data_IF_582859852083
#
_entry.id   IF_582859852083
#
_cell.length_a   1.000
_cell.length_b   1.000
_cell.length_c   1.000
_cell.angle_alpha   90.00
_cell.angle_beta   90.00
_cell.angle_gamma   90.00
#
_symmetry.space_group_name_H-M   'P 1'
#
loop_
_entity.id
_entity.type
_entity.pdbx_description
1 polymer ?
#
# COMPACT_ATOMS: atom_id res chain seq x y z
N UNK A 1 50.47 -43.32 10.67
CA UNK A 1 49.17 -43.66 9.99
C UNK A 1 48.21 -43.00 10.34
N UNK A 2 47.49 -42.06 11.34
CA UNK A 2 46.92 -42.49 12.07
C UNK A 2 46.43 -40.13 12.01
N UNK A 3 46.75 -39.59 11.68
CA UNK A 3 46.48 -38.14 11.87
C UNK A 3 45.86 -38.04 10.21
N UNK A 4 45.99 -38.81 8.99
CA UNK A 4 45.28 -38.09 7.58
C UNK A 4 43.89 -38.80 7.82
N UNK A 5 43.58 -38.99 8.76
CA UNK A 5 41.95 -39.73 8.51
C UNK A 5 41.27 -39.14 9.70
N UNK A 6 41.80 -38.16 10.12
CA UNK A 6 41.29 -36.98 11.18
C UNK A 6 41.22 -35.66 10.65
N UNK A 7 41.89 -35.55 9.50
CA UNK A 7 41.84 -33.86 8.79
C UNK A 7 41.32 -34.47 7.12
N UNK A 8 40.72 -35.52 6.99
CA UNK A 8 39.97 -35.70 5.89
C UNK A 8 38.35 -35.48 6.52
N UNK A 9 37.84 -35.44 7.70
CA UNK A 9 36.66 -35.29 8.44
C UNK A 9 36.57 -33.91 8.82
N UNK A 10 37.38 -33.04 9.23
CA UNK A 10 37.89 -31.53 9.49
C UNK A 10 37.48 -31.12 8.38
N UNK A 11 38.21 -31.58 6.94
CA UNK A 11 38.11 -30.58 5.74
C UNK A 11 36.50 -30.81 4.53
N UNK A 12 35.94 -31.92 5.22
CA UNK A 12 34.77 -32.60 5.39
C UNK A 12 32.95 -31.48 5.29
N UNK A 13 33.97 -30.32 6.59
CA UNK A 13 32.84 -29.37 7.57
C UNK A 13 33.03 -28.20 6.80
N UNK A 14 33.37 -27.99 5.61
CA UNK A 14 33.92 -26.83 4.93
C UNK A 14 33.09 -26.37 4.06
N UNK A 15 32.02 -27.49 3.34
CA UNK A 15 31.22 -27.81 2.07
C UNK A 15 30.50 -28.03 2.69
N UNK A 16 29.35 -27.33 3.71
CA UNK A 16 28.20 -27.51 3.95
C UNK A 16 27.73 -25.91 3.94
N UNK A 17 28.19 -25.08 3.83
CA UNK A 17 27.81 -23.80 3.52
C UNK A 17 26.29 -23.80 2.81
N UNK A 18 24.93 -23.71 3.61
CA UNK A 18 23.83 -23.20 3.33
C UNK A 18 23.92 -22.70 2.09
N UNK A 19 23.75 -22.70 1.33
CA UNK A 19 23.28 -21.44 0.17
C UNK A 19 21.88 -20.90 0.75
N UNK A 20 22.02 -20.16 1.99
CA UNK A 20 20.43 -19.10 2.33
C UNK A 20 20.32 -18.59 1.37
N UNK A 21 19.11 -18.84 0.53
CA UNK A 21 18.09 -17.84 -0.45
C UNK A 21 18.39 -16.66 0.44
N UNK A 22 18.85 -15.83 -0.20
CA UNK A 22 18.71 -14.49 0.13
C UNK A 22 17.31 -14.22 -0.23
N UNK A 23 16.59 -13.84 0.93
CA UNK A 23 15.17 -13.34 0.44
C UNK A 23 14.89 -11.81 -0.51
N UNK A 24 13.89 -12.16 -1.58
CA UNK A 24 13.86 -11.32 -2.97
C UNK A 24 12.57 -10.53 -2.08
N UNK A 25 12.74 -8.87 -1.69
CA UNK A 25 12.01 -8.25 -1.69
C UNK A 25 11.46 -6.95 -2.72
N UNK A 26 10.66 -7.58 -3.97
CA UNK A 26 9.89 -7.36 -5.20
C UNK A 26 8.92 -6.84 -4.42
N UNK A 27 8.06 -6.91 -3.80
CA UNK A 27 6.64 -6.96 -3.22
C UNK A 27 6.71 -5.34 -2.83
N UNK A 28 5.49 -4.86 -3.44
CA UNK A 28 5.53 -2.79 -3.12
C UNK A 28 5.16 -3.00 -1.60
N UNK A 29 4.25 -3.73 -0.70
CA UNK A 29 4.26 -4.15 0.83
C UNK A 29 5.76 -4.80 1.16
N UNK A 30 6.30 -4.91 0.78
CA UNK A 30 7.61 -4.79 1.79
C UNK A 30 8.31 -3.62 2.21
N UNK A 31 8.88 -3.32 3.65
CA UNK A 31 9.33 -2.42 3.85
C UNK A 31 10.83 -2.02 3.39
N UNK A 32 11.59 -3.30 2.91
CA UNK A 32 12.85 -2.93 2.33
C UNK A 32 12.54 -2.02 0.66
N UNK A 33 11.44 -2.30 0.15
CA UNK A 33 11.12 -1.71 -1.29
C UNK A 33 10.72 -0.30 -0.67
N UNK A 34 9.67 -0.24 0.09
CA UNK A 34 9.64 1.60 0.41
C UNK A 34 9.66 1.61 1.73
N UNK A 35 9.96 3.11 2.01
CA UNK A 35 9.97 3.33 3.42
C UNK A 35 9.35 3.44 4.09
N UNK A 36 8.84 3.11 5.34
CA UNK A 36 7.30 2.96 6.06
C UNK A 36 7.77 4.01 7.14
N UNK A 37 6.83 4.58 7.78
CA UNK A 37 5.28 4.94 7.15
C UNK A 37 5.08 5.12 6.23
N UNK A 38 4.17 4.18 4.89
CA UNK A 38 3.68 4.80 3.75
C UNK A 38 2.54 4.62 4.11
N UNK A 39 2.22 5.23 2.42
CA UNK A 39 0.45 4.68 1.57
C UNK A 39 1.22 4.87 0.45
N UNK A 40 0.42 3.32 -0.09
CA UNK A 40 0.94 2.82 -1.58
C UNK A 40 -0.42 2.34 -2.21
N UNK A 41 -0.44 2.03 -3.37
CA UNK A 41 -1.25 1.45 -4.30
C UNK A 41 -0.56 -0.03 -4.24
N UNK A 42 -1.62 -1.24 -4.47
CA UNK A 42 -0.71 -1.93 -4.51
C UNK A 42 -1.67 -3.37 -5.29
N UNK A 43 -1.55 -3.79 -6.37
CA UNK A 43 -0.30 -3.50 -7.10
C UNK A 43 -0.30 -1.63 -7.57
N UNK A 44 0.33 -1.45 -8.33
CA UNK A 44 0.78 -0.12 -8.64
C UNK A 44 0.68 -0.21 -10.51
N UNK A 45 0.95 -1.31 -10.92
CA UNK A 45 -0.06 -1.62 -12.55
C UNK A 45 -0.87 -2.16 -12.27
N UNK A 46 -1.69 -1.72 -13.35
CA UNK A 46 -2.75 -2.18 -13.77
C UNK A 46 -3.44 -1.92 -15.29
N UNK A 47 -3.99 -3.16 -15.77
CA UNK A 47 -4.49 -3.12 -17.31
C UNK A 47 -5.58 -3.90 -17.58
N UNK A 48 -6.59 -3.12 -18.48
CA UNK A 48 -8.07 -2.88 -18.31
C UNK A 48 -8.65 -3.11 -20.32
N UNK A 49 -9.59 -2.29 -20.31
CA UNK A 49 -10.00 -2.10 -21.11
C UNK A 49 -10.87 -0.66 -21.93
N UNK A 50 -10.93 -0.25 -22.16
CA UNK A 50 -11.93 1.08 -22.36
C UNK A 50 -13.19 0.49 -22.31
N UNK A 51 -13.93 1.28 -21.19
CA UNK A 51 -15.17 1.00 -20.92
C UNK A 51 -15.28 0.60 -20.04
N UNK A 52 -14.66 -0.24 -19.50
CA UNK A 52 -14.47 -1.50 -18.27
C UNK A 52 -13.80 -0.63 -16.94
N UNK A 53 -14.38 -1.30 -15.73
CA UNK A 53 -13.69 -0.58 -14.12
C UNK A 53 -12.34 -1.55 -13.45
N UNK A 54 -11.66 -1.14 -13.16
CA UNK A 54 -10.70 -1.33 -12.43
C UNK A 54 -10.55 -0.90 -10.84
N UNK A 55 -10.25 -2.12 -10.11
CA UNK A 55 -10.76 -1.67 -8.74
C UNK A 55 -9.03 -1.68 -8.50
N UNK A 56 -8.75 -0.52 -7.72
CA UNK A 56 -7.37 0.00 -7.26
C UNK A 56 -7.62 0.39 -5.53
N UNK A 57 -6.40 -0.76 -5.37
CA UNK A 57 -6.71 -0.91 -3.59
C UNK A 57 -5.15 -0.07 -2.71
N UNK A 58 -5.84 1.33 -1.86
CA UNK A 58 -4.90 1.58 -0.99
C UNK A 58 -4.75 0.98 0.54
N UNK A 59 -3.52 0.82 0.29
CA UNK A 59 -2.84 0.58 1.85
C UNK A 59 -2.01 1.42 2.73
N UNK A 60 -1.75 1.43 3.80
CA UNK A 60 -0.95 1.58 4.75
C UNK A 60 0.23 0.54 4.83
N UNK A 61 1.68 0.82 5.20
CA UNK A 61 2.90 0.32 5.26
C UNK A 61 3.08 0.64 6.70
N UNK A 62 3.00 -0.66 7.53
CA UNK A 62 3.75 -0.38 8.96
C UNK A 62 4.12 1.04 9.63
N UNK A 63 2.55 1.05 9.61
CA UNK A 63 1.91 2.85 10.39
C UNK A 63 1.92 2.58 12.02
N UNK A 64 1.80 2.95 13.16
CA UNK A 64 1.82 2.99 14.22
C UNK A 64 0.48 3.91 14.50
N UNK A 65 -0.39 3.35 15.17
CA UNK A 65 -1.37 4.19 16.17
C UNK A 65 -2.25 5.20 15.48
N UNK A 66 -2.58 4.84 13.85
CA UNK A 66 -3.39 5.93 13.85
C UNK A 66 -4.63 5.98 14.04
N UNK A 67 -5.39 6.88 14.23
CA UNK A 67 -6.90 7.26 14.98
C UNK A 67 -7.63 7.34 13.52
N UNK A 68 -7.10 8.40 12.82
CA UNK A 68 -7.61 8.75 11.78
C UNK A 68 -7.01 9.30 10.32
N UNK A 69 -7.21 9.20 9.22
CA UNK A 69 -6.19 9.78 7.88
C UNK A 69 -7.20 10.56 7.09
N UNK A 70 -6.65 11.14 6.04
CA UNK A 70 -6.53 11.88 4.76
C UNK A 70 -5.90 11.08 4.06
N UNK A 71 -6.60 10.52 3.10
CA UNK A 71 -5.43 9.83 1.80
C UNK A 71 -5.83 11.33 0.66
N UNK A 72 -5.43 11.36 0.26
CA UNK A 72 -5.58 12.84 -1.38
C UNK A 72 -4.36 11.41 -2.80
N UNK A 73 -5.64 11.71 -3.38
CA UNK A 73 -4.95 10.89 -4.81
C UNK A 73 -5.36 11.53 -5.74
N UNK A 74 -4.26 11.79 -6.64
CA UNK A 74 -4.64 12.93 -7.95
C UNK A 74 -4.37 11.62 -8.95
N UNK A 75 -5.30 11.87 -9.91
CA UNK A 75 -5.58 11.01 -10.74
C UNK A 75 -5.54 11.69 -12.59
N UNK A 76 -5.54 11.29 -13.34
CA UNK A 76 -5.71 11.38 -15.20
C UNK A 76 -6.74 11.37 -15.12
N UNK A 77 -7.88 12.61 -15.16
CA UNK A 77 -9.38 12.69 -15.57
C UNK A 77 -9.27 13.07 -16.72
N UNK A 78 -8.46 12.79 -17.39
CA UNK A 78 -8.76 12.61 -18.82
C UNK A 78 -9.21 11.34 -19.42
N UNK A 79 -9.19 10.13 -18.48
CA UNK A 79 -8.71 9.06 -18.67
C UNK A 79 -9.57 8.02 -17.96
N UNK A 80 -9.57 8.67 -16.63
CA UNK A 80 -10.25 7.92 -15.57
C UNK A 80 -11.63 8.51 -15.34
N UNK A 81 -12.57 7.95 -14.74
CA UNK A 81 -13.42 8.37 -13.55
C UNK A 81 -13.99 7.68 -12.64
N UNK A 82 -13.91 8.09 -11.54
CA UNK A 82 -14.27 7.56 -10.20
C UNK A 82 -15.56 7.15 -10.03
N UNK A 83 -15.65 5.63 -10.28
CA UNK A 83 -17.22 5.12 -9.85
C UNK A 83 -17.25 5.32 -8.44
N UNK A 84 -16.87 4.31 -7.74
CA UNK A 84 -17.10 4.36 -6.25
C UNK A 84 -15.50 3.92 -5.53
N UNK A 85 -15.86 4.25 -4.30
CA UNK A 85 -14.66 4.27 -3.21
C UNK A 85 -15.39 3.32 -2.08
N UNK A 86 -15.04 2.19 -1.91
CA UNK A 86 -15.49 1.39 -0.82
C UNK A 86 -14.12 1.57 0.33
N UNK A 87 -15.04 1.08 1.18
CA UNK A 87 -13.58 0.83 2.68
C UNK A 87 -12.84 -0.70 2.65
N UNK A 88 -11.73 -0.51 2.90
CA UNK A 88 -11.20 -1.27 3.62
C UNK A 88 -10.79 -1.73 4.87
N UNK A 89 -10.48 -3.32 5.21
CA UNK A 89 -10.62 -3.94 6.28
C UNK A 89 -9.64 -3.30 7.16
N UNK A 90 -8.78 -2.35 7.27
CA UNK A 90 -7.26 -1.64 7.87
C UNK A 90 -8.24 -0.88 9.36
N UNK A 91 -9.25 0.30 8.54
CA UNK A 91 -9.36 0.43 9.82
C UNK A 91 -11.49 -0.16 10.63
N UNK A 92 -11.62 -1.43 10.19
CA UNK A 92 -12.20 -2.47 10.82
C UNK A 92 -11.94 -2.91 12.18
N UNK A 93 -13.41 -1.86 12.80
CA UNK A 93 -13.50 -2.21 14.77
C UNK A 93 -14.62 -2.80 14.56
N UNK A 94 -14.88 -2.99 16.40
CA UNK A 94 -15.80 -3.33 16.79
C UNK A 94 -17.24 -2.82 16.19
N UNK A 95 -17.01 -1.28 16.38
CA UNK A 95 -17.96 -0.24 15.89
C UNK A 95 -17.86 -0.10 14.53
N UNK A 96 -18.07 0.64 13.85
CA UNK A 96 -17.87 1.07 12.44
C UNK A 96 -17.06 1.96 11.94
N UNK A 97 -16.08 2.40 11.55
CA UNK A 97 -15.44 3.52 11.15
C UNK A 97 -16.39 4.73 10.52
N UNK A 98 -16.36 6.32 10.94
CA UNK A 98 -16.69 7.24 9.75
C UNK A 98 -15.37 6.91 8.33
N UNK A 99 -15.92 6.50 7.66
CA UNK A 99 -15.81 6.41 6.10
C UNK A 99 -16.45 7.01 5.57
N UNK A 100 -15.81 8.70 4.53
CA UNK A 100 -16.27 9.09 3.70
C UNK A 100 -15.18 9.38 2.66
N UNK A 101 -15.67 9.86 1.23
CA UNK A 101 -14.64 10.14 0.15
C UNK A 101 -15.54 11.62 -0.27
N UNK A 102 -14.42 12.11 -1.15
CA UNK A 102 -15.24 13.42 -1.81
C UNK A 102 -14.06 13.62 -3.59
N UNK A 103 -14.70 13.08 -4.43
CA UNK A 103 -14.23 13.28 -6.17
C UNK A 103 -14.47 14.64 -6.20
N UNK A 104 -13.63 15.13 -6.52
CA UNK A 104 -14.02 16.63 -7.31
C UNK A 104 -14.18 16.85 -8.63
N UNK A 105 -14.46 15.46 -9.48
CA UNK A 105 -14.45 15.20 -10.79
C UNK A 105 -13.18 16.11 -11.83
N UNK A 106 -12.35 16.35 -11.19
CA UNK A 106 -11.21 17.00 -12.02
C UNK A 106 -9.69 16.78 -11.55
N UNK A 107 -9.56 14.89 -11.01
CA UNK A 107 -8.41 14.90 -11.08
C UNK A 107 -8.06 14.50 -9.58
N UNK A 108 -8.82 15.37 -8.12
CA UNK A 108 -8.29 14.83 -7.02
C UNK A 108 -9.87 13.97 -6.95
N UNK A 109 -9.09 12.98 -5.36
CA UNK A 109 -10.27 12.32 -4.52
C UNK A 109 -9.49 12.22 -3.35
N UNK A 110 -10.18 12.97 -2.58
CA UNK A 110 -9.74 13.11 -0.91
C UNK A 110 -10.78 11.56 -0.23
N UNK A 111 -10.31 10.34 0.47
CA UNK A 111 -10.46 9.62 1.14
C UNK A 111 -10.47 10.02 2.79
N UNK A 112 -11.49 9.87 3.43
CA UNK A 112 -11.54 9.81 5.01
C UNK A 112 -12.13 9.24 5.71
N UNK A 113 -11.19 8.34 6.58
CA UNK A 113 -11.05 7.54 7.48
C UNK A 113 -10.91 7.81 9.12
N UNK A 114 -11.91 7.50 10.53
CA UNK A 114 -11.97 7.50 11.32
C UNK A 114 -12.09 6.74 12.33
N UNK A 115 -11.61 5.98 13.11
CA UNK A 115 -12.29 4.90 14.27
C UNK A 115 -12.99 5.64 15.34
N UNK A 116 -13.94 4.74 15.30
CA UNK A 116 -15.40 5.26 16.47
C UNK A 116 -15.05 4.11 17.06
N UNK A 117 -15.46 4.75 18.02
CA UNK A 117 -15.84 3.44 19.67
C UNK A 117 -14.50 3.42 20.37
N UNK A 118 -14.24 2.62 21.41
CA UNK A 118 -13.67 1.91 22.39
C UNK A 118 -12.07 1.38 21.86
N UNK A 119 -11.82 1.25 21.13
CA UNK A 119 -10.76 0.91 19.89
C UNK A 119 -10.30 2.71 19.60
N UNK A 120 -9.10 3.07 19.90
CA UNK A 120 -8.62 4.69 19.20
C UNK A 120 -7.98 4.12 18.31
N UNK A 121 -7.33 3.50 17.67
CA UNK A 121 -6.20 3.01 16.80
C UNK A 121 -5.81 2.17 16.38
N UNK A 122 -5.44 1.93 15.28
CA UNK A 122 -4.75 1.24 14.65
C UNK A 122 -3.31 0.80 14.14
N UNK A 123 -2.49 -0.04 14.10
CA UNK A 123 -0.90 -0.09 13.25
C UNK A 123 -1.13 -1.44 12.38
N UNK A 124 0.17 -1.42 12.24
CA UNK A 124 0.39 -2.49 11.00
C UNK A 124 0.30 -2.18 9.53
N UNK A 125 -0.03 -2.93 8.52
CA UNK A 125 0.12 -2.85 7.32
C UNK A 125 -1.38 -3.32 6.85
N UNK A 126 -2.34 -2.51 6.09
CA UNK A 126 -3.37 -3.11 5.61
C UNK A 126 -4.02 -2.20 4.61
N UNK A 127 -4.86 -2.94 3.93
CA UNK A 127 -5.84 -2.21 3.06
C UNK A 127 -6.72 -1.42 3.33
N UNK A 128 -6.90 0.17 3.04
CA UNK A 128 -7.56 1.27 3.86
C UNK A 128 -8.95 1.48 2.93
N UNK A 129 -8.88 1.24 1.46
CA UNK A 129 -9.73 1.58 0.44
C UNK A 129 -10.04 0.82 -0.82
N UNK A 130 -10.84 0.47 -1.63
CA UNK A 130 -10.96 -0.09 -2.57
C UNK A 130 -11.72 1.02 -3.72
N UNK A 131 -10.52 1.16 -4.66
CA UNK A 131 -11.03 2.58 -5.35
C UNK A 131 -11.41 1.95 -7.19
N UNK A 132 -13.16 1.50 -7.30
CA UNK A 132 -13.07 1.43 -8.21
C UNK A 132 -13.32 3.04 -9.61
N UNK A 133 -12.07 2.66 -10.59
CA UNK A 133 -12.13 3.44 -11.84
C UNK A 133 -12.71 2.77 -13.04
N UNK A 134 -13.48 3.88 -13.72
CA UNK A 134 -13.78 3.70 -15.11
C UNK A 134 -12.78 3.93 -16.08
N UNK A 135 -12.76 3.51 -17.32
CA UNK A 135 -11.67 4.05 -17.96
C UNK A 135 -12.35 4.57 -19.11
N UNK A 136 -12.37 5.78 -19.36
CA UNK A 136 -12.69 6.60 -20.36
C UNK A 136 -12.03 7.16 -21.22
N UNK A 137 -10.52 6.54 -22.02
CA UNK A 137 -9.74 6.95 -22.62
C UNK A 137 -8.73 5.85 -22.67
N UNK A 138 -8.05 5.97 -23.83
CA UNK A 138 -6.74 5.00 -24.33
C UNK A 138 -5.52 5.07 -23.84
N UNK A 139 -4.63 4.29 -23.32
CA UNK A 139 -3.06 4.38 -22.94
C UNK A 139 -3.16 4.33 -21.97
N UNK A 140 -1.79 4.93 -20.95
CA UNK A 140 -1.40 5.02 -19.84
C UNK A 140 -2.24 6.07 -19.32
N UNK A 141 -2.79 5.82 -17.63
CA UNK A 141 -3.29 7.32 -16.90
C UNK A 141 -2.53 6.95 -15.29
N UNK A 142 -2.06 7.76 -15.23
CA UNK A 142 -1.33 8.05 -13.65
C UNK A 142 -2.44 8.28 -12.49
N UNK A 143 -2.03 7.38 -11.55
CA UNK A 143 -2.45 7.88 -9.96
C UNK A 143 -1.34 8.24 -8.97
N UNK A 144 -1.57 8.67 -8.04
CA UNK A 144 -0.31 9.02 -7.02
C UNK A 144 -1.32 9.87 -5.79
N UNK A 145 -0.38 9.26 -4.84
CA UNK A 145 -0.81 9.85 -3.81
C UNK A 145 0.20 11.16 -3.15
N UNK A 146 -0.68 12.06 -2.84
CA UNK A 146 -0.49 13.67 -2.96
C UNK A 146 0.28 13.84 -1.67
N UNK A 147 1.43 14.27 -1.18
CA UNK A 147 2.23 15.13 -0.07
C UNK A 147 0.81 15.34 1.28
N UNK A 148 -0.03 16.35 0.58
CA UNK A 148 -1.07 16.36 1.82
C UNK A 148 -1.84 15.72 1.97
N UNK A 149 -1.51 13.93 1.53
CA UNK A 149 -2.01 13.16 2.65
C UNK A 149 -1.85 12.74 4.51
N UNK A 150 -2.45 12.59 5.10
CA UNK A 150 -2.34 12.58 6.40
C UNK A 150 -3.01 11.38 7.27
N UNK A 151 -1.84 11.01 8.17
CA UNK A 151 -2.28 10.00 9.28
C UNK A 151 -2.06 10.83 10.56
N UNK A 152 -3.29 10.63 11.46
CA UNK A 152 -2.57 11.56 12.62
C UNK A 152 -3.43 10.08 14.19
N UNK A 153 -2.35 10.36 14.93
CA UNK A 153 -2.54 9.43 16.07
C UNK A 153 -3.69 9.78 16.94
N UNK A 154 -3.56 9.39 18.07
CA UNK A 154 -5.05 9.45 18.94
C UNK A 154 -4.86 11.12 19.30
N UNK A 155 -3.73 12.04 20.17
CA UNK A 155 -3.98 13.11 20.06
C UNK A 155 -4.06 14.10 19.13
N UNK A 156 -4.16 13.82 17.57
CA UNK A 156 -4.18 14.50 16.86
C UNK A 156 -3.02 15.15 16.25
N UNK A 157 -1.62 14.23 15.98
CA UNK A 157 -0.37 14.86 15.62
C UNK A 157 -0.27 13.95 14.98
N UNK A 158 0.40 14.74 13.27
CA UNK A 158 0.41 13.81 12.20
C UNK A 158 1.87 12.79 12.62
N UNK A 159 1.49 12.35 12.34
CA UNK A 159 2.76 10.27 11.88
C UNK A 159 2.88 10.84 10.37
N UNK A 160 4.14 10.87 10.54
CA UNK A 160 4.76 11.01 9.01
C UNK A 160 5.16 9.82 8.02
N UNK A 161 4.91 10.66 7.41
CA UNK A 161 5.02 9.57 6.05
C UNK A 161 6.18 9.49 5.29
N UNK A 162 7.12 8.44 5.42
CA UNK A 162 8.15 8.15 4.69
C UNK A 162 8.30 8.04 3.07
N UNK A 163 7.26 7.62 2.69
CA UNK A 163 6.75 6.99 1.13
C UNK A 163 5.65 7.15 0.95
N UNK A 164 5.41 7.90 -0.86
CA UNK A 164 3.76 7.93 -0.98
C UNK A 164 3.76 7.23 -2.12
N UNK A 165 2.69 6.17 -2.55
CA UNK A 165 2.73 5.41 -3.78
C UNK A 165 2.27 6.07 -4.84
N UNK A 166 2.70 5.46 -5.91
CA UNK A 166 2.43 5.91 -7.57
C UNK A 166 2.30 5.14 -7.92
N UNK A 167 1.06 4.61 -9.47
CA UNK A 167 0.66 3.54 -10.19
C UNK A 167 -0.11 4.24 -11.23
N UNK A 168 -0.28 3.09 -12.57
CA UNK A 168 -0.16 3.70 -13.77
C UNK A 168 -1.12 2.30 -14.01
N UNK A 169 -2.64 2.79 -14.57
CA UNK A 169 -3.70 2.59 -15.50
C UNK A 169 -3.58 2.36 -16.85
N UNK A 170 -3.33 0.87 -17.36
CA UNK A 170 -2.92 1.47 -18.90
C UNK A 170 -4.53 0.57 -19.60
N UNK A 171 -5.05 1.34 -20.01
CA UNK A 171 -6.60 1.69 -20.78
C UNK A 171 -6.00 0.65 -22.20
N UNK A 172 -6.51 -0.56 -23.05
CA UNK A 172 -6.33 -1.06 -24.16
C UNK A 172 -7.51 -1.02 -25.08
#
# INVERSE_FOLDING_TARGET
>A
MRSINSIFIILCSLFISCDLIDPVFDNILDAEYNDPPALLFSPDKYTSSVGEEVDVRLYALKVEDVASMRARILYDNSRLEVSSVSQGSFFESAEPPLFVYDDNGSGQLDIYSVIMGSEKKVSGTGNIAIITFRLSGYGDASIRISDESQLLDTDGYDIELQSLGEGVISAK
#
